data_IF_887761386610
#
_entry.id   IF_887761386610
#
_cell.length_a   1.000
_cell.length_b   1.000
_cell.length_c   1.000
_cell.angle_alpha   90.00
_cell.angle_beta   90.00
_cell.angle_gamma   90.00
#
_symmetry.space_group_name_H-M   'P 1'
#
loop_
_entity.id
_entity.type
_entity.pdbx_description
1 polymer ?
#
# COMPACT_ATOMS: atom_id res chain seq x y z
N UNK A 1 23.51 -21.15 -9.49
CA UNK A 1 22.78 -19.51 -10.34
C UNK A 1 22.28 -18.47 -8.74
N UNK A 2 22.84 -17.46 -9.16
CA UNK A 2 22.54 -16.26 -7.71
C UNK A 2 21.56 -15.80 -8.48
N UNK A 3 20.42 -16.21 -7.27
CA UNK A 3 18.84 -15.51 -7.45
C UNK A 3 18.75 -14.27 -7.46
N UNK A 4 18.31 -13.65 -8.59
CA UNK A 4 17.75 -11.99 -8.63
C UNK A 4 17.33 -11.56 -7.60
N UNK A 5 17.83 -10.31 -6.95
CA UNK A 5 17.04 -9.93 -5.91
C UNK A 5 15.77 -8.97 -6.46
N UNK A 6 14.37 -8.55 -6.33
CA UNK A 6 13.58 -8.25 -6.31
C UNK A 6 13.11 -7.50 -5.35
N UNK A 7 12.35 -5.88 -5.52
CA UNK A 7 12.54 -5.11 -4.85
C UNK A 7 11.08 -5.09 -4.73
N UNK A 8 10.22 -5.28 -3.21
CA UNK A 8 8.84 -5.29 -2.93
C UNK A 8 8.18 -3.80 -2.25
N UNK A 9 7.53 -3.34 -2.93
CA UNK A 9 7.42 -2.03 -1.67
C UNK A 9 5.88 -2.52 -0.97
N UNK A 10 5.96 -2.30 0.19
CA UNK A 10 4.87 -2.35 1.08
C UNK A 10 4.12 -0.80 1.84
N UNK A 11 3.38 -0.99 1.38
CA UNK A 11 2.07 0.64 1.45
C UNK A 11 1.43 -0.09 2.99
N UNK A 12 2.22 0.03 3.76
CA UNK A 12 1.18 0.02 5.24
C UNK A 12 1.51 1.09 6.26
N UNK A 13 0.42 1.68 6.71
CA UNK A 13 0.16 3.15 7.71
C UNK A 13 -1.06 2.91 7.96
N UNK A 14 -0.74 3.90 9.61
CA UNK A 14 -1.81 4.36 10.12
C UNK A 14 -2.11 3.56 12.07
N UNK A 15 -2.59 2.20 11.57
CA UNK A 15 -3.02 1.31 12.55
C UNK A 15 -2.21 0.62 12.40
N UNK A 16 -2.03 -0.51 14.06
CA UNK A 16 -1.34 -2.18 13.92
C UNK A 16 -2.31 -3.09 12.77
N UNK A 17 -3.44 -3.06 12.82
CA UNK A 17 -4.74 -4.01 11.76
C UNK A 17 -4.01 -3.62 10.34
N UNK A 18 -3.30 -2.18 10.00
CA UNK A 18 -2.84 -2.31 8.70
C UNK A 18 -1.60 -2.97 8.60
N UNK A 19 -0.35 -2.52 9.21
CA UNK A 19 1.03 -3.01 9.89
C UNK A 19 1.32 -4.23 10.29
N UNK A 20 0.61 -5.05 11.02
CA UNK A 20 1.18 -6.51 11.44
C UNK A 20 0.21 -7.21 10.62
N UNK A 21 -0.72 -7.27 9.65
CA UNK A 21 -0.60 -8.38 8.67
C UNK A 21 0.90 -8.29 7.20
N UNK A 22 0.88 -6.93 7.51
CA UNK A 22 1.69 -6.16 6.11
C UNK A 22 3.25 -6.92 6.83
N UNK A 23 3.71 -6.93 7.76
CA UNK A 23 4.59 -7.43 8.83
C UNK A 23 5.02 -8.82 8.39
N UNK A 24 3.64 -9.89 9.02
CA UNK A 24 3.36 -11.45 9.37
C UNK A 24 4.04 -11.78 7.54
N UNK A 25 3.17 -11.04 6.28
CA UNK A 25 3.90 -11.62 5.25
C UNK A 25 4.71 -11.30 4.90
N UNK A 26 5.72 -10.66 5.22
CA UNK A 26 6.92 -9.97 4.32
C UNK A 26 8.11 -10.96 4.84
N UNK A 27 7.69 -10.94 6.51
CA UNK A 27 8.55 -11.94 7.19
C UNK A 27 8.60 -13.53 6.62
N UNK A 28 7.39 -14.01 6.30
CA UNK A 28 7.50 -15.06 5.74
C UNK A 28 8.12 -15.25 4.28
N UNK A 29 8.49 -13.89 3.25
CA UNK A 29 8.68 -14.08 2.25
C UNK A 29 10.43 -14.41 2.00
N UNK A 30 10.72 -15.21 0.96
CA UNK A 30 11.95 -15.41 0.59
C UNK A 30 12.96 -14.40 0.57
N UNK A 31 14.07 -14.70 1.04
CA UNK A 31 15.53 -14.18 1.29
C UNK A 31 15.72 -12.89 -0.47
N UNK A 32 15.03 -13.66 -1.22
CA UNK A 32 15.11 -12.96 -2.86
C UNK A 32 14.24 -11.47 -2.83
N UNK A 33 13.28 -11.38 -1.81
CA UNK A 33 13.09 -9.68 -1.73
C UNK A 33 13.44 -9.02 -0.60
N UNK A 34 13.90 -7.87 -1.36
CA UNK A 34 14.33 -6.76 -0.73
C UNK A 34 13.06 -5.93 -0.13
N UNK A 35 12.85 -5.40 1.26
CA UNK A 35 11.76 -5.09 1.43
C UNK A 35 11.90 -3.66 1.68
N UNK A 36 10.74 -2.56 0.74
CA UNK A 36 10.46 -0.81 0.80
C UNK A 36 9.94 -0.59 1.33
N UNK A 37 9.71 0.05 2.76
CA UNK A 37 8.47 0.16 3.18
C UNK A 37 8.00 1.39 3.42
N UNK A 38 6.43 1.72 2.69
CA UNK A 38 6.05 3.05 2.90
C UNK A 38 5.17 3.33 3.29
N UNK A 39 5.32 4.73 4.66
CA UNK A 39 4.68 4.95 5.39
C UNK A 39 3.98 6.22 5.98
N UNK A 40 3.67 6.70 6.53
CA UNK A 40 3.01 8.29 6.71
C UNK A 40 4.06 8.98 7.86
N UNK A 41 4.45 9.86 7.67
CA UNK A 41 5.47 10.28 8.58
C UNK A 41 4.39 10.40 9.75
N UNK A 42 4.96 10.92 11.09
CA UNK A 42 4.67 10.84 12.62
C UNK A 42 3.42 9.93 12.76
N UNK A 43 3.42 8.49 12.40
CA UNK A 43 2.33 7.50 12.48
C UNK A 43 3.72 6.36 12.81
N UNK A 44 2.00 5.37 13.68
CA UNK A 44 3.17 3.92 14.19
C UNK A 44 4.11 3.32 13.63
N UNK A 45 4.08 3.58 12.58
CA UNK A 45 5.36 2.43 11.62
C UNK A 45 6.77 2.91 11.69
N UNK A 46 6.91 4.13 12.14
CA UNK A 46 8.25 4.43 12.39
C UNK A 46 8.65 3.55 13.83
N UNK A 47 7.59 3.33 14.46
CA UNK A 47 8.18 2.37 15.54
C UNK A 47 8.26 0.94 15.81
N UNK A 48 7.34 0.48 14.38
CA UNK A 48 6.89 -1.08 14.38
C UNK A 48 7.56 -1.95 13.20
N UNK A 49 7.90 -0.99 12.39
CA UNK A 49 8.82 -1.43 11.27
C UNK A 49 9.80 -1.56 11.72
N UNK A 50 10.73 -3.13 11.46
CA UNK A 50 11.76 -3.27 11.62
C UNK A 50 13.00 -2.65 10.87
N UNK A 51 14.41 -2.18 11.43
CA UNK A 51 15.19 -1.34 10.88
C UNK A 51 15.94 -1.97 9.68
N UNK A 52 15.58 -3.53 9.56
CA UNK A 52 16.38 -3.61 8.16
C UNK A 52 15.31 -3.40 7.21
N UNK A 53 14.00 -3.07 7.46
CA UNK A 53 13.33 -2.37 6.05
C UNK A 53 13.52 -1.11 5.81
N UNK A 54 13.62 -0.55 4.58
CA UNK A 54 13.90 0.65 3.82
C UNK A 54 12.88 1.53 3.85
N UNK A 55 12.32 2.29 5.21
CA UNK A 55 11.13 2.74 5.41
C UNK A 55 11.44 4.41 4.94
N UNK A 56 10.45 4.91 4.18
CA UNK A 56 10.15 5.65 3.42
C UNK A 56 8.93 6.46 4.09
N UNK A 57 8.87 7.32 4.48
CA UNK A 57 7.35 8.32 5.27
C UNK A 57 7.30 9.33 3.94
N UNK A 58 6.22 9.49 3.71
CA UNK A 58 5.43 10.71 3.41
C UNK A 58 5.01 11.74 3.79
N UNK A 59 4.86 12.88 4.09
CA UNK A 59 4.48 13.66 4.59
C UNK A 59 2.64 14.50 3.92
N UNK A 60 1.55 12.96 4.53
CA UNK A 60 0.88 13.18 3.60
C UNK A 60 -0.20 13.43 5.23
N UNK A 61 -0.65 14.70 5.85
CA UNK A 61 -2.20 14.35 6.60
C UNK A 61 -3.39 14.81 5.98
N UNK A 62 -3.85 13.64 6.16
CA UNK A 62 -5.34 13.90 5.82
C UNK A 62 -6.30 14.95 6.45
N UNK A 63 -6.88 15.98 5.55
CA UNK A 63 -6.98 16.89 6.26
C UNK A 63 -8.62 16.80 6.61
N UNK A 64 -9.22 16.98 8.01
CA UNK A 64 -10.08 16.73 8.59
C UNK A 64 -11.26 17.91 8.20
N UNK A 65 -12.77 18.16 7.47
CA UNK A 65 -13.40 19.03 7.12
C UNK A 65 -13.73 19.09 5.91
N UNK A 66 -14.13 20.11 5.72
CA UNK A 66 -15.44 20.65 4.41
C UNK A 66 -14.95 20.61 3.12
N UNK A 67 -15.75 21.14 2.43
CA UNK A 67 -15.77 20.73 0.91
C UNK A 67 -14.04 21.39 0.21
N UNK A 68 -13.96 22.52 1.10
CA UNK A 68 -12.66 22.68 0.46
C UNK A 68 -11.41 21.74 0.74
N UNK A 69 -11.49 21.12 2.18
CA UNK A 69 -10.76 20.07 2.52
C UNK A 69 -10.53 18.96 1.37
N UNK A 70 -11.60 18.65 0.41
CA UNK A 70 -11.82 17.67 -0.54
C UNK A 70 -10.83 17.76 -1.48
N UNK A 71 -11.36 18.99 -1.60
CA UNK A 71 -10.18 19.57 -2.91
C UNK A 71 -8.53 19.48 -2.80
N UNK A 72 -8.05 19.74 -1.55
CA UNK A 72 -6.78 20.05 -0.97
C UNK A 72 -6.70 18.25 -0.24
N UNK A 73 -7.61 17.19 -0.50
CA UNK A 73 -7.06 15.61 -0.17
C UNK A 73 -6.62 15.25 -1.70
N UNK A 74 -7.19 15.78 -2.64
CA UNK A 74 -7.23 15.09 -4.03
C UNK A 74 -5.82 15.81 -4.58
N UNK A 75 -5.61 17.17 -4.38
CA UNK A 75 -3.93 18.00 -5.06
C UNK A 75 -3.19 16.88 -3.59
N UNK A 76 -3.11 16.53 -2.68
CA UNK A 76 -2.21 15.83 -1.56
C UNK A 76 -2.09 14.45 -1.77
N UNK A 77 -3.05 13.67 -2.42
CA UNK A 77 -2.84 12.28 -2.94
C UNK A 77 -2.56 12.40 -4.80
N UNK A 78 -2.50 13.47 -5.32
CA UNK A 78 -2.01 13.75 -6.78
C UNK A 78 -0.33 14.17 -6.20
N UNK A 79 0.02 14.75 -5.17
CA UNK A 79 1.72 14.91 -5.07
C UNK A 79 2.10 14.05 -4.83
N UNK A 80 1.44 13.44 -3.48
CA UNK A 80 2.01 11.95 -2.94
C UNK A 80 2.37 10.44 -4.16
N UNK A 81 1.58 10.65 -5.09
CA UNK A 81 1.26 9.64 -6.61
C UNK A 81 2.47 9.61 -7.17
N UNK A 82 3.26 11.62 -7.37
CA UNK A 82 4.56 11.34 -7.79
C UNK A 82 5.34 10.89 -6.75
N UNK A 83 5.56 11.54 -5.67
CA UNK A 83 6.60 10.97 -5.38
C UNK A 83 6.70 9.67 -4.58
N UNK A 84 5.72 8.61 -4.82
CA UNK A 84 5.55 7.14 -4.89
C UNK A 84 6.06 6.58 -6.33
N UNK A 85 5.70 7.66 -7.56
CA UNK A 85 6.54 6.95 -8.80
C UNK A 85 7.85 7.22 -8.78
N UNK A 86 8.29 8.39 -8.25
CA UNK A 86 10.45 8.59 -8.18
C UNK A 86 10.77 7.29 -6.90
N UNK A 87 10.12 7.14 -5.74
CA UNK A 87 10.19 6.10 -4.95
C UNK A 87 10.50 4.74 -5.76
N UNK A 88 9.23 4.43 -6.16
CA UNK A 88 9.33 3.10 -7.31
C UNK A 88 10.33 3.14 -8.73
N UNK A 89 10.63 4.10 -8.94
CA UNK A 89 11.67 4.09 -10.16
C UNK A 89 12.99 3.93 -9.70
N UNK A 90 13.16 4.81 -8.71
CA UNK A 90 14.63 4.73 -8.39
C UNK A 90 14.73 3.62 -7.42
N UNK A 91 13.78 2.73 -6.94
CA UNK A 91 14.53 1.44 -6.27
C UNK A 91 13.96 0.40 -7.09
N UNK A 92 13.83 0.89 -8.54
CA UNK A 92 13.61 -0.24 -8.92
C UNK A 92 12.77 -1.52 -8.62
N UNK A 93 11.47 -1.37 -8.17
CA UNK A 93 10.30 -2.35 -7.46
C UNK A 93 9.59 -2.63 -8.68
N UNK A 94 9.17 -3.96 -8.36
CA UNK A 94 9.14 -5.06 -8.86
C UNK A 94 7.33 -5.56 -8.85
N UNK A 95 6.74 -5.31 -7.56
CA UNK A 95 5.67 -5.94 -7.02
C UNK A 95 5.03 -4.31 -5.95
N UNK A 96 4.00 -4.65 -5.77
CA UNK A 96 3.32 -3.17 -5.17
C UNK A 96 2.52 -4.90 -3.56
N UNK A 97 3.10 -4.22 -2.35
CA UNK A 97 1.54 -5.20 -1.44
C UNK A 97 1.05 -3.98 -0.71
N UNK A 98 0.15 -3.29 -0.49
CA UNK A 98 -0.66 -2.69 0.28
C UNK A 98 -1.55 -3.46 1.45
N UNK A 99 -1.98 -3.10 2.56
CA UNK A 99 -2.61 -3.35 2.95
C UNK A 99 -4.14 -2.38 3.44
N UNK A 100 -4.26 -1.26 2.48
CA UNK A 100 -5.17 -0.52 2.96
C UNK A 100 -4.98 0.67 3.28
N UNK A 101 -6.21 1.38 3.38
CA UNK A 101 -5.99 2.87 4.25
C UNK A 101 -4.95 3.79 3.04
N UNK A 102 -5.47 5.32 3.55
CA UNK A 102 -4.94 6.22 2.77
C UNK A 102 -3.53 6.12 1.70
N UNK A 103 -2.89 5.86 2.39
CA UNK A 103 -1.22 5.35 1.72
C UNK A 103 -1.28 4.69 0.65
N UNK A 104 -2.21 3.39 0.41
CA UNK A 104 -2.83 2.84 -0.56
C UNK A 104 -2.92 2.89 -1.91
N UNK A 105 -4.04 4.00 -1.70
CA UNK A 105 -4.63 4.92 -2.98
C UNK A 105 -3.29 5.76 -3.98
N UNK A 106 -2.45 6.22 -3.47
CA UNK A 106 -1.57 6.86 -3.92
C UNK A 106 -0.44 5.68 -4.54
N UNK A 107 0.11 4.78 -3.77
CA UNK A 107 0.97 3.78 -4.80
C UNK A 107 -0.17 2.57 -5.38
N UNK A 108 -1.42 2.56 -5.34
CA UNK A 108 -1.87 1.94 -6.64
C UNK A 108 -1.88 2.78 -8.01
N UNK A 109 -2.09 4.24 -7.96
CA UNK A 109 -2.32 5.08 -8.93
C UNK A 109 -1.06 4.66 -9.61
N UNK A 110 0.48 4.85 -8.76
CA UNK A 110 2.09 4.76 -8.96
C UNK A 110 2.05 4.00 -10.04
N UNK A 111 1.70 2.42 -9.29
CA UNK A 111 1.73 1.51 -9.51
C UNK A 111 1.00 0.82 -11.01
N UNK A 112 -0.27 1.31 -11.19
CA UNK A 112 -0.26 1.34 -12.29
C UNK A 112 -0.22 2.27 -13.40
N UNK A 113 0.46 3.64 -13.30
CA UNK A 113 0.97 4.15 -14.06
C UNK A 113 2.43 3.64 -14.64
N UNK A 114 3.30 3.04 -13.58
CA UNK A 114 4.09 2.06 -13.79
C UNK A 114 3.98 0.96 -14.83
N UNK A 115 2.74 0.32 -14.66
CA UNK A 115 2.61 -1.11 -15.22
C UNK A 115 3.38 -2.43 -14.10
N UNK A 116 3.06 -1.89 -13.04
CA UNK A 116 4.05 -3.23 -11.34
C UNK A 116 2.84 -3.22 -11.16
N UNK A 117 2.78 -5.16 -11.10
CA UNK A 117 1.86 -5.54 -10.32
C UNK A 117 1.31 -5.08 -9.24
N UNK A 118 0.19 -5.22 -8.38
CA UNK A 118 -0.38 -4.44 -7.35
C UNK A 118 -1.01 -5.92 -6.71
N UNK A 119 -0.67 -6.03 -5.41
CA UNK A 119 -1.64 -6.86 -4.56
C UNK A 119 -2.03 -5.88 -3.34
N UNK A 120 -3.61 -6.34 -3.11
CA UNK A 120 -4.12 -5.05 -2.12
C UNK A 120 -4.55 -6.53 -1.07
N UNK A 121 -4.50 -6.07 0.45
CA UNK A 121 -4.67 -7.14 1.44
C UNK A 121 -5.47 -6.47 2.10
N UNK A 122 -7.08 -7.05 2.24
CA UNK A 122 -8.31 -6.28 3.04
C UNK A 122 -8.43 -7.38 4.64
N UNK A 123 -8.26 -6.95 5.62
CA UNK A 123 -8.31 -7.94 6.79
C UNK A 123 -9.82 -7.29 7.50
N UNK A 124 -10.36 -6.26 6.88
CA UNK A 124 -11.64 -6.23 7.71
C UNK A 124 -13.03 -6.85 6.78
N UNK A 125 -13.96 -7.33 7.78
CA UNK A 125 -15.13 -7.83 6.76
C UNK A 125 -15.63 -6.83 5.90
N UNK A 126 -15.70 -5.96 6.11
CA UNK A 126 -16.18 -4.42 5.52
C UNK A 126 -15.01 -3.86 5.04
N UNK A 127 -14.85 -3.82 3.82
CA UNK A 127 -13.47 -3.51 3.01
C UNK A 127 -13.31 -1.84 3.23
N UNK A 128 -12.36 -1.29 3.75
CA UNK A 128 -11.93 -0.19 3.49
C UNK A 128 -12.45 0.77 2.28
N UNK A 129 -12.69 2.02 2.32
CA UNK A 129 -13.47 2.67 1.30
C UNK A 129 -11.42 2.78 0.14
N UNK A 130 -10.27 2.65 0.24
CA UNK A 130 -8.82 2.31 -0.90
C UNK A 130 -9.28 0.79 -1.63
N UNK A 131 -9.50 0.02 -0.56
CA UNK A 131 -9.74 -1.21 -0.72
C UNK A 131 -11.27 -0.99 -2.11
N UNK A 132 -12.09 -0.87 -1.41
CA UNK A 132 -13.15 -0.90 -2.26
C UNK A 132 -13.64 -0.17 -3.29
N UNK A 133 -12.77 1.04 -3.69
CA UNK A 133 -12.95 1.85 -4.89
C UNK A 133 -11.75 1.57 -5.65
N UNK A 134 -10.80 1.16 -5.19
CA UNK A 134 -9.58 0.76 -6.20
C UNK A 134 -8.75 -0.45 -5.87
N UNK A 135 -9.25 -1.55 -5.32
CA UNK A 135 -9.07 -2.97 -5.30
C UNK A 135 -9.35 -3.48 -7.08
N UNK A 136 -10.38 -2.83 -7.97
CA UNK A 136 -10.97 -3.65 -9.14
C UNK A 136 -8.92 -3.14 -10.19
N UNK A 137 -8.62 -2.28 -9.89
CA UNK A 137 -7.33 -1.87 -10.36
C UNK A 137 -6.27 -2.73 -9.89
N UNK A 138 -6.21 -3.23 -8.71
CA UNK A 138 -5.45 -4.65 -7.76
C UNK A 138 -5.10 -5.67 -9.13
N UNK A 139 -4.07 -6.19 -9.02
CA UNK A 139 -3.84 -7.83 -9.70
C UNK A 139 -4.65 -8.68 -9.05
N UNK A 140 -4.65 -8.59 -7.72
CA UNK A 140 -5.22 -9.46 -6.73
C UNK A 140 -5.84 -8.64 -5.29
N UNK A 141 -6.69 -9.15 -4.79
CA UNK A 141 -7.18 -8.51 -3.71
C UNK A 141 -7.33 -9.57 -2.73
N UNK A 142 -6.44 -9.85 -1.73
CA UNK A 142 -6.19 -10.90 -0.89
C UNK A 142 -7.10 -10.78 0.43
N UNK A 143 -8.51 -11.20 0.65
CA UNK A 143 -9.06 -10.93 1.80
C UNK A 143 -9.37 -11.70 2.54
N UNK A 144 -9.18 -11.43 3.92
CA UNK A 144 -8.96 -12.26 5.26
C UNK A 144 -10.51 -13.06 5.86
N UNK A 145 -11.77 -12.78 5.17
CA UNK A 145 -13.14 -13.31 5.19
C UNK A 145 -13.74 -13.46 3.98
N UNK A 146 -14.33 -14.56 3.41
CA UNK A 146 -14.82 -14.87 2.26
C UNK A 146 -16.16 -13.86 1.71
N UNK A 147 -16.90 -13.35 3.00
CA UNK A 147 -18.09 -12.15 2.91
C UNK A 147 -17.32 -10.96 2.60
N UNK A 148 -16.29 -10.93 2.61
CA UNK A 148 -15.61 -9.30 2.20
C UNK A 148 -16.15 -9.32 0.59
N UNK A 149 -15.93 -10.56 0.03
CA UNK A 149 -16.13 -10.61 -1.43
C UNK A 149 -16.97 -9.98 -1.78
N UNK A 150 -18.18 -10.13 -1.27
CA UNK A 150 -19.40 -9.56 -1.98
C UNK A 150 -19.76 -7.95 -1.89
N UNK A 151 -18.57 -7.32 -1.19
CA UNK A 151 -18.56 -5.87 -1.65
C UNK A 151 -17.03 -5.69 -2.27
N UNK A 152 -16.83 -6.22 -3.12
CA UNK A 152 -15.86 -6.25 -3.54
C UNK A 152 -15.74 -6.37 -5.40
N UNK A 153 -16.81 -5.94 -5.88
CA UNK A 153 -17.64 -6.01 -7.11
C UNK A 153 -16.02 -5.33 -8.68
N UNK A 154 -16.04 -6.83 -9.19
CA UNK A 154 -14.73 -6.73 -10.57
C UNK A 154 -13.43 -6.70 -9.97
N UNK A 155 -13.29 -7.33 -8.70
CA UNK A 155 -12.05 -7.45 -8.13
C UNK A 155 -11.61 -9.30 -8.58
N UNK A 156 -10.04 -9.12 -8.36
CA UNK A 156 -9.95 -10.29 -8.52
C UNK A 156 -9.25 -11.01 -7.00
N UNK A 157 -10.29 -11.71 -6.52
CA UNK A 157 -10.38 -11.99 -4.97
C UNK A 157 -10.00 -13.48 -4.81
N UNK A 158 -8.78 -13.76 -4.01
CA UNK A 158 -8.30 -14.76 -3.40
C UNK A 158 -8.35 -15.00 -2.05
#
# INVERSE_FOLDING_TARGET
>A
MKRKIKNLLVAASGTGGHIFPALTIVDDLDRNWKINWLGIQNRCEINLVPKEYNLVTLNIDTPQGNKLSLMIKYLMVFIATFSVIKIMISRNIKLVFATGGYISVPSIIAAKILNIPIIIHESNLIPGLATKYFGRYCNFVLTGFKETASYLKGCNIV
#
